data_IF_166072826765
#
_entry.id   IF_166072826765
#
_cell.length_a   1.000
_cell.length_b   1.000
_cell.length_c   1.000
_cell.angle_alpha   90.00
_cell.angle_beta   90.00
_cell.angle_gamma   90.00
#
_symmetry.space_group_name_H-M   'P 1'
#
loop_
_entity.id
_entity.type
_entity.pdbx_description
1 polymer ?
#
# COMPACT_ATOMS: atom_id res chain seq x y z
N UNK A 1 -5.88 -20.64 -10.78
CA UNK A 1 -5.77 -19.38 -11.51
C UNK A 1 -4.15 -19.24 -11.12
N UNK A 2 -3.40 -18.60 -12.24
CA UNK A 2 -1.83 -18.09 -11.50
C UNK A 2 -1.78 -17.23 -10.79
N UNK A 3 -0.65 -17.53 -9.85
CA UNK A 3 0.22 -16.85 -9.38
C UNK A 3 0.99 -15.97 -10.53
N UNK A 4 0.55 -14.95 -10.59
CA UNK A 4 1.85 -14.05 -11.01
C UNK A 4 2.50 -13.72 -10.06
N UNK A 5 4.04 -14.07 -9.80
CA UNK A 5 4.82 -14.08 -9.25
C UNK A 5 5.52 -13.00 -9.70
N UNK A 6 5.07 -11.56 -9.98
CA UNK A 6 6.19 -10.63 -10.73
C UNK A 6 7.22 -10.43 -9.75
N UNK A 7 8.59 -10.94 -10.34
CA UNK A 7 10.06 -10.75 -9.78
C UNK A 7 9.76 -9.12 -9.52
N UNK A 8 9.40 -9.23 -8.19
CA UNK A 8 9.70 -7.66 -7.80
C UNK A 8 11.45 -7.16 -7.80
N UNK A 9 11.78 -6.47 -8.93
CA UNK A 9 13.38 -6.58 -9.30
C UNK A 9 13.44 -5.42 -7.77
N UNK A 10 14.39 -5.24 -7.03
CA UNK A 10 14.94 -4.55 -5.88
C UNK A 10 15.14 -3.19 -6.80
N UNK A 11 13.70 -2.35 -6.03
CA UNK A 11 13.48 -1.59 -6.64
C UNK A 11 14.31 -0.05 -5.94
N UNK A 12 15.30 0.89 -5.93
CA UNK A 12 15.90 1.28 -5.98
C UNK A 12 14.70 2.68 -5.33
N UNK A 13 14.48 3.02 -3.99
CA UNK A 13 14.33 3.90 -3.91
C UNK A 13 14.52 5.98 -4.31
N UNK A 14 15.61 5.66 -4.71
CA UNK A 14 16.17 6.81 -5.68
C UNK A 14 15.10 7.36 -6.68
N UNK A 15 14.42 6.68 -7.17
CA UNK A 15 13.60 6.47 -8.74
C UNK A 15 12.47 7.33 -8.31
N UNK A 16 12.29 7.24 -7.14
CA UNK A 16 10.77 7.95 -6.40
C UNK A 16 10.79 9.46 -6.75
N UNK A 17 9.99 10.24 -7.33
CA UNK A 17 9.91 11.65 -7.35
C UNK A 17 8.09 11.83 -7.04
N UNK A 18 8.26 13.49 -6.95
CA UNK A 18 6.74 13.86 -6.72
C UNK A 18 5.75 13.46 -7.85
N UNK A 19 6.02 13.48 -9.61
CA UNK A 19 5.54 12.67 -10.49
C UNK A 19 5.75 11.39 -10.34
N UNK A 20 6.10 10.65 -9.85
CA UNK A 20 5.59 8.92 -9.63
C UNK A 20 5.45 8.69 -8.67
N UNK A 21 5.13 9.22 -7.17
CA UNK A 21 4.50 8.80 -5.78
C UNK A 21 3.66 8.29 -5.66
N UNK A 22 2.68 8.57 -6.77
CA UNK A 22 0.83 8.31 -6.72
C UNK A 22 1.01 7.21 -7.07
N UNK A 23 1.97 6.45 -7.90
CA UNK A 23 1.50 5.40 -8.66
C UNK A 23 2.37 4.33 -7.24
N UNK A 24 2.77 4.75 -6.17
CA UNK A 24 3.04 3.53 -5.63
C UNK A 24 2.14 3.51 -3.95
N UNK A 25 1.04 4.87 -3.88
CA UNK A 25 0.25 4.81 -2.76
C UNK A 25 -1.21 3.63 -3.14
N UNK A 26 -0.51 2.72 -2.01
CA UNK A 26 -1.96 2.09 -1.69
C UNK A 26 -3.41 2.62 -1.88
N UNK A 27 -4.27 2.13 -2.08
CA UNK A 27 -5.58 2.61 -1.92
C UNK A 27 -5.88 3.86 -2.77
N UNK A 28 -5.06 4.74 -3.17
CA UNK A 28 -5.50 5.66 -3.72
C UNK A 28 -6.76 5.60 -4.77
N UNK A 29 -6.81 4.49 -5.44
CA UNK A 29 -8.02 4.67 -6.48
C UNK A 29 -9.12 3.98 -6.18
N UNK A 30 -9.11 3.63 -4.95
CA UNK A 30 -10.45 2.54 -3.92
C UNK A 30 -11.65 3.57 -4.36
N UNK A 31 -12.51 3.01 -4.97
CA UNK A 31 -13.68 3.35 -4.85
C UNK A 31 -14.46 3.23 -3.46
N UNK A 32 -15.40 4.08 -2.88
CA UNK A 32 -16.15 3.71 -1.87
C UNK A 32 -17.15 4.01 -2.05
N UNK A 33 -18.65 3.63 -1.63
CA UNK A 33 -20.42 3.62 -1.86
C UNK A 33 -20.79 4.97 -1.21
N UNK A 34 -21.70 5.56 -1.33
CA UNK A 34 -22.51 6.32 -0.88
C UNK A 34 -23.64 6.38 -0.25
N UNK A 35 -24.07 7.47 0.29
CA UNK A 35 -25.62 7.11 0.74
C UNK A 35 -26.59 6.09 0.08
N UNK A 36 -26.86 7.28 -1.24
CA UNK A 36 -27.37 7.09 -2.73
C UNK A 36 -26.65 5.73 -3.60
N UNK A 37 -26.13 5.02 -3.25
CA UNK A 37 -25.13 3.95 -4.28
C UNK A 37 -24.57 4.38 -4.76
N UNK A 38 -24.43 5.25 -5.11
CA UNK A 38 -23.37 5.87 -6.58
C UNK A 38 -21.61 5.53 -5.46
N UNK A 39 -21.17 5.01 -6.20
CA UNK A 39 -19.48 4.87 -6.00
C UNK A 39 -18.19 5.96 -6.21
N UNK A 40 -17.66 6.26 -5.53
CA UNK A 40 -16.74 7.19 -5.75
C UNK A 40 -15.34 7.47 -5.53
N UNK A 41 -14.12 8.11 -5.84
CA UNK A 41 -12.91 7.41 -5.74
C UNK A 41 -12.63 8.19 -4.23
N UNK A 42 -12.35 7.52 -3.09
CA UNK A 42 -12.03 7.74 -1.67
C UNK A 42 -10.45 8.69 -1.90
N UNK A 43 -10.70 9.93 -0.64
CA UNK A 43 -10.11 11.03 -0.63
C UNK A 43 -9.50 11.24 0.77
N UNK A 44 -8.17 10.83 1.30
CA UNK A 44 -7.88 11.24 2.64
C UNK A 44 -7.74 12.95 2.82
N UNK A 45 -8.91 13.68 3.54
CA UNK A 45 -8.68 14.96 3.64
C UNK A 45 -7.99 14.73 5.14
N UNK A 46 -7.32 14.30 5.92
CA UNK A 46 -7.06 13.83 7.49
C UNK A 46 -5.25 13.22 7.60
N UNK A 47 -4.83 13.52 6.41
CA UNK A 47 -3.26 12.81 6.43
C UNK A 47 -2.55 13.16 7.97
N UNK A 48 -2.44 14.13 8.67
CA UNK A 48 -1.96 14.62 9.82
C UNK A 48 -2.69 13.48 10.97
N UNK A 49 -3.69 13.31 10.72
CA UNK A 49 -3.97 12.14 11.88
C UNK A 49 -3.21 10.35 11.33
N UNK A 50 -3.65 10.33 10.13
CA UNK A 50 -2.81 9.22 9.75
C UNK A 50 -2.60 9.13 7.67
N UNK A 51 -2.02 8.61 7.45
CA UNK A 51 -1.43 9.14 5.77
C UNK A 51 -1.36 7.00 5.10
N UNK A 52 -1.87 6.85 3.84
CA UNK A 52 -2.01 5.93 3.39
C UNK A 52 -0.58 5.25 2.85
N UNK A 53 -0.31 4.33 3.17
CA UNK A 53 1.03 3.55 3.04
C UNK A 53 1.59 3.61 1.70
N UNK A 54 3.00 3.25 1.31
CA UNK A 54 3.67 2.67 -0.26
C UNK A 54 3.37 1.13 -0.34
N UNK A 55 3.99 0.74 -1.48
CA UNK A 55 3.35 -0.42 -2.06
C UNK A 55 4.36 -1.26 -1.14
N UNK A 56 5.75 -0.86 -1.47
CA UNK A 56 6.88 -1.17 -0.43
C UNK A 56 6.93 -1.89 0.40
N UNK A 57 6.30 -0.55 1.31
CA UNK A 57 6.12 -0.57 2.84
C UNK A 57 5.29 -2.27 2.94
N UNK A 58 4.06 -2.12 2.24
CA UNK A 58 3.22 -3.25 2.48
C UNK A 58 3.67 -4.73 1.75
N UNK A 59 4.88 -4.52 0.89
CA UNK A 59 5.35 -6.00 0.14
C UNK A 59 6.44 -6.37 1.83
N UNK A 60 7.18 -5.35 2.10
CA UNK A 60 8.00 -5.55 3.08
C UNK A 60 7.36 -6.42 4.51
N UNK A 61 6.20 -5.79 4.97
CA UNK A 61 5.52 -5.77 5.79
C UNK A 61 4.88 -7.33 5.51
N UNK A 62 4.46 -7.63 4.69
CA UNK A 62 3.67 -9.42 4.69
C UNK A 62 5.11 -9.99 4.11
N UNK A 63 6.27 -9.80 4.26
CA UNK A 63 7.34 -10.95 3.76
C UNK A 63 7.61 -11.18 5.38
N UNK A 64 7.85 -10.01 6.26
CA UNK A 64 8.11 -10.11 7.88
C UNK A 64 6.64 -11.10 8.24
N UNK A 65 5.48 -10.94 7.90
CA UNK A 65 4.58 -11.56 8.67
C UNK A 65 4.67 -13.14 8.73
N UNK A 66 5.52 -13.69 7.34
CA UNK A 66 5.97 -14.95 7.58
C UNK A 66 6.33 -15.73 8.99
N UNK A 67 7.38 -14.64 9.64
CA UNK A 67 7.90 -14.43 10.46
C UNK A 67 7.17 -14.03 11.78
N UNK A 68 5.69 -13.80 12.01
CA UNK A 68 4.68 -13.25 12.66
C UNK A 68 5.20 -14.17 14.00
N UNK A 69 6.15 -14.25 15.63
CA UNK A 69 5.89 -14.78 16.31
C UNK A 69 6.47 -13.70 17.80
N UNK A 70 6.58 -14.02 18.87
CA UNK A 70 6.73 -13.33 20.33
C UNK A 70 7.92 -12.65 19.90
N UNK A 71 8.14 -11.28 20.28
CA UNK A 71 9.79 -10.91 20.54
C UNK A 71 10.51 -11.22 21.78
N UNK A 72 9.63 -11.78 22.57
CA UNK A 72 10.69 -12.21 23.88
C UNK A 72 10.98 -13.31 23.61
N UNK A 73 10.61 -14.57 23.17
CA UNK A 73 11.27 -15.93 22.85
C UNK A 73 11.17 -16.30 22.01
N UNK A 74 10.93 -15.63 20.90
CA UNK A 74 10.97 -16.86 19.63
C UNK A 74 9.24 -17.39 19.64
#
# INVERSE_FOLDING_TARGET
MEKTTVEKESRKIKDIDIKNIREHLIGLDKRVPLLDGSEVQYVNFDNAASTPTFDFIYDKVGEYLEFYSNVHRG
#
